data_IF_933459371591
#
_entry.id   IF_933459371591
#
_cell.length_a   1.000
_cell.length_b   1.000
_cell.length_c   1.000
_cell.angle_alpha   90.00
_cell.angle_beta   90.00
_cell.angle_gamma   90.00
#
_symmetry.space_group_name_H-M   'P 1'
#
loop_
_entity.id
_entity.type
_entity.pdbx_description
1 polymer ?
#
# COMPACT_ATOMS: atom_id res chain seq x y z
N UNK A 1 -4.04 -14.28 -6.46
CA UNK A 1 -3.71 -12.64 -6.32
C UNK A 1 -4.65 -11.63 -5.69
N UNK A 2 -5.88 -12.10 -5.99
CA UNK A 2 -6.50 -10.57 -5.44
C UNK A 2 -6.63 -10.94 -3.73
N UNK A 3 -6.11 -11.96 -2.98
CA UNK A 3 -6.20 -12.18 -1.94
C UNK A 3 -5.59 -11.20 -1.41
N UNK A 4 -4.07 -11.25 -1.73
CA UNK A 4 -2.60 -10.52 -1.91
C UNK A 4 -3.01 -9.35 -2.08
N UNK A 5 -3.70 -8.48 -2.91
CA UNK A 5 -4.21 -6.81 -2.93
C UNK A 5 -4.94 -6.87 -1.54
N UNK A 6 -6.12 -7.58 -1.23
CA UNK A 6 -6.97 -7.53 -0.29
C UNK A 6 -6.01 -7.36 1.21
N UNK A 7 -4.81 -8.13 1.26
CA UNK A 7 -4.26 -8.11 2.62
C UNK A 7 -3.96 -7.40 2.58
N UNK A 8 -2.88 -6.88 1.95
CA UNK A 8 -2.19 -5.83 1.98
C UNK A 8 -2.82 -4.65 1.96
N UNK A 9 -3.74 -4.07 1.21
CA UNK A 9 -4.80 -2.96 1.60
C UNK A 9 -5.27 -3.02 3.44
N UNK A 10 -5.36 -4.12 3.81
CA UNK A 10 -5.52 -4.07 5.22
C UNK A 10 -4.46 -3.64 6.17
N UNK A 11 -3.14 -4.28 5.46
CA UNK A 11 -2.00 -3.88 6.29
C UNK A 11 -1.50 -2.66 6.46
N UNK A 12 -1.77 -2.06 5.48
CA UNK A 12 -1.47 -0.53 4.93
C UNK A 12 -2.68 0.31 5.50
N UNK A 13 -4.03 -0.21 5.86
CA UNK A 13 -5.15 0.74 6.80
C UNK A 13 -4.61 0.22 8.05
N UNK A 14 -4.08 -0.72 8.86
CA UNK A 14 -3.63 -1.01 10.15
C UNK A 14 -2.82 -0.01 10.40
N UNK A 15 -1.49 0.18 9.65
CA UNK A 15 -0.65 0.88 9.89
C UNK A 15 -0.82 2.29 9.66
N UNK A 16 -2.14 3.14 9.05
CA UNK A 16 -2.46 4.31 9.15
C UNK A 16 -3.59 4.77 10.14
N UNK A 17 -3.99 3.63 10.93
CA UNK A 17 -4.66 3.77 12.07
C UNK A 17 -3.88 3.92 13.04
N UNK A 18 -2.54 3.15 13.05
CA UNK A 18 -1.37 2.92 14.50
C UNK A 18 -0.80 4.47 14.25
N UNK A 19 -0.38 4.92 13.07
CA UNK A 19 0.25 6.12 12.82
C UNK A 19 -0.23 7.47 13.09
N UNK A 20 -1.55 7.38 12.78
CA UNK A 20 -2.63 8.29 13.37
C UNK A 20 -2.72 8.22 15.31
N UNK A 21 -2.53 7.52 15.28
CA UNK A 21 -2.92 7.04 16.80
C UNK A 21 -1.49 7.70 17.81
N UNK A 22 -0.42 7.22 16.93
CA UNK A 22 0.87 7.64 17.71
C UNK A 22 1.46 8.70 17.65
N UNK A 23 1.50 9.02 16.19
CA UNK A 23 1.79 10.81 15.75
C UNK A 23 0.57 11.81 15.92
N UNK A 24 -0.36 11.64 16.53
CA UNK A 24 -1.47 12.51 16.85
C UNK A 24 -1.24 14.20 17.75
N UNK A 25 -0.08 13.89 18.53
CA UNK A 25 0.37 15.34 18.77
C UNK A 25 1.92 15.66 18.48
N UNK A 26 2.25 15.42 17.07
CA UNK A 26 3.33 15.43 16.42
C UNK A 26 3.12 16.95 15.07
N UNK A 27 3.68 18.13 15.25
CA UNK A 27 3.72 18.78 14.36
C UNK A 27 3.88 19.12 13.00
N UNK A 28 4.56 17.66 12.83
CA UNK A 28 5.20 17.02 11.45
C UNK A 28 3.93 16.00 11.36
N UNK A 29 2.92 15.45 11.81
CA UNK A 29 2.19 14.28 10.97
C UNK A 29 1.74 14.40 9.95
N UNK A 30 1.55 15.66 9.29
CA UNK A 30 0.77 15.78 8.18
C UNK A 30 1.35 15.68 6.97
N UNK A 31 3.09 15.85 7.09
CA UNK A 31 4.14 15.31 6.12
C UNK A 31 4.41 13.86 6.16
N UNK A 32 4.25 13.09 7.53
CA UNK A 32 4.71 11.99 7.43
C UNK A 32 3.32 11.00 6.97
N UNK A 33 2.08 11.40 7.64
CA UNK A 33 0.89 10.19 6.56
C UNK A 33 0.78 10.67 5.28
N UNK A 34 1.36 12.34 4.69
CA UNK A 34 1.57 12.12 3.64
C UNK A 34 2.15 11.32 2.81
N UNK A 35 3.65 11.08 3.21
CA UNK A 35 4.01 10.42 2.35
C UNK A 35 3.99 8.56 2.99
N UNK A 36 3.39 8.47 3.90
CA UNK A 36 2.71 7.11 4.56
C UNK A 36 1.95 6.67 3.18
N UNK A 37 0.43 7.71 2.60
CA UNK A 37 -0.31 7.51 2.07
C UNK A 37 0.33 6.90 1.00
N UNK A 38 0.95 8.18 -0.03
CA UNK A 38 2.14 7.77 -1.15
C UNK A 38 2.82 6.43 -1.14
N UNK A 39 3.54 6.04 -0.19
CA UNK A 39 3.86 4.62 -0.13
C UNK A 39 3.21 3.48 -0.66
N UNK A 40 1.84 3.84 0.58
CA UNK A 40 0.78 2.66 0.50
C UNK A 40 0.37 2.59 -1.01
N UNK A 41 0.02 3.66 -1.79
CA UNK A 41 -0.25 3.53 -3.12
C UNK A 41 0.25 3.02 -3.99
N UNK A 42 1.60 3.76 -3.82
CA UNK A 42 3.02 3.46 -4.89
C UNK A 42 3.50 1.69 -4.88
N UNK A 43 3.40 1.54 -3.70
CA UNK A 43 3.53 -0.28 -3.08
C UNK A 43 2.50 -1.02 -3.85
N UNK A 44 0.90 -0.49 -3.73
CA UNK A 44 -0.18 -1.38 -4.45
C UNK A 44 -0.44 -1.03 -5.84
N UNK A 45 0.45 0.06 -6.64
CA UNK A 45 0.44 0.36 -7.87
C UNK A 45 1.29 -0.56 -8.52
N UNK A 46 2.73 -1.06 -7.58
CA UNK A 46 4.25 -1.83 -8.39
C UNK A 46 3.45 -3.30 -7.94
N UNK A 47 3.03 -3.67 -6.94
CA UNK A 47 2.09 -5.30 -6.64
C UNK A 47 1.26 -5.24 -7.89
N UNK A 48 0.30 -4.22 -8.37
CA UNK A 48 -0.91 -4.37 -9.16
C UNK A 48 0.10 -4.78 -10.78
N UNK A 49 1.09 -3.46 -10.76
CA UNK A 49 1.92 -3.96 -12.19
C UNK A 49 2.55 -5.78 -12.39
N UNK A 50 3.19 -5.30 -11.23
CA UNK A 50 3.72 -6.85 -11.34
C UNK A 50 2.95 -7.84 -11.40
N UNK A 51 1.89 -7.70 -10.89
CA UNK A 51 0.56 -8.98 -10.92
C UNK A 51 0.32 -9.10 -12.43
N UNK A 52 -0.08 -7.72 -13.14
CA UNK A 52 -0.45 -8.05 -14.29
C UNK A 52 0.59 -8.45 -15.23
N UNK A 53 1.78 -8.12 -15.11
CA UNK A 53 3.07 -8.91 -16.04
C UNK A 53 2.76 -10.36 -15.83
N UNK A 54 2.92 -11.16 -14.63
CA UNK A 54 2.34 -12.53 -14.33
C UNK A 54 1.54 -12.85 -15.60
N UNK A 55 0.48 -12.36 -15.69
CA UNK A 55 -0.89 -13.15 -16.36
C UNK A 55 -0.92 -13.13 -17.77
N UNK A 56 0.47 -12.08 -18.25
CA UNK A 56 0.22 -12.05 -19.75
C UNK A 56 1.51 -12.99 -20.35
N UNK A 57 2.61 -13.35 -19.22
CA UNK A 57 3.79 -14.35 -19.44
C UNK A 57 3.05 -15.76 -19.29
N UNK A 58 1.63 -16.09 -19.04
CA UNK A 58 0.95 -17.11 -19.21
C UNK A 58 0.45 -17.45 -20.66
N UNK A 59 0.14 -16.65 -21.67
CA UNK A 59 -0.46 -16.41 -22.67
C UNK A 59 0.39 -16.82 -23.99
N UNK A 60 1.49 -17.03 -23.66
CA UNK A 60 3.00 -16.90 -24.46
C UNK A 60 3.74 -17.79 -24.12
N UNK A 61 3.03 -19.02 -23.75
CA UNK A 61 3.88 -21.00 -23.62
C UNK A 61 2.58 -21.79 -24.25
#
# INVERSE_FOLDING_TARGET
MKNILLINAIVWAAVLLIASWMFKDDPNYKYFFGVLVFAAGFTNSVIHSASKRRRESSCLK
#
